data_IF_182074686741
#
_entry.id   IF_182074686741
#
_cell.length_a   1.000
_cell.length_b   1.000
_cell.length_c   1.000
_cell.angle_alpha   90.00
_cell.angle_beta   90.00
_cell.angle_gamma   90.00
#
_symmetry.space_group_name_H-M   'P 1'
#
loop_
_entity.id
_entity.type
_entity.pdbx_description
1 polymer ?
#
# COMPACT_ATOMS: atom_id res chain seq x y z
N UNK A 1 20.99 0.66 6.45
CA UNK A 1 21.38 2.32 7.11
C UNK A 1 20.51 3.22 6.93
N UNK A 2 18.84 2.93 6.27
CA UNK A 2 18.19 3.67 6.70
C UNK A 2 17.59 3.88 7.71
N UNK A 3 17.20 2.53 8.67
CA UNK A 3 16.69 2.77 9.97
C UNK A 3 17.53 3.10 10.89
N UNK A 4 18.56 2.80 10.90
CA UNK A 4 19.80 3.47 11.77
C UNK A 4 19.63 4.81 11.78
N UNK A 5 19.35 5.90 10.66
CA UNK A 5 19.40 6.81 10.79
C UNK A 5 17.93 7.75 11.54
N UNK A 6 16.75 6.86 11.07
CA UNK A 6 15.29 7.05 11.48
C UNK A 6 15.27 6.76 12.99
N UNK A 7 16.18 5.65 13.61
CA UNK A 7 16.46 5.37 15.06
C UNK A 7 16.96 6.41 15.38
N UNK A 8 17.95 7.34 15.40
CA UNK A 8 18.99 8.31 15.93
C UNK A 8 18.14 9.80 15.96
N UNK A 9 17.24 10.06 14.94
CA UNK A 9 16.50 11.46 14.86
C UNK A 9 15.14 11.12 15.64
N UNK A 10 14.56 9.74 15.66
CA UNK A 10 13.74 9.74 16.82
C UNK A 10 13.96 9.93 18.43
N UNK A 11 15.37 9.40 18.59
CA UNK A 11 16.03 9.93 20.27
C UNK A 11 16.66 11.00 20.18
N UNK A 12 17.20 11.72 19.20
CA UNK A 12 17.35 13.25 19.21
C UNK A 12 16.32 14.07 19.42
N UNK A 13 14.81 14.27 19.12
CA UNK A 13 14.07 14.86 18.48
C UNK A 13 12.73 14.76 19.37
N UNK A 14 12.94 13.68 20.46
CA UNK A 14 11.91 13.35 21.63
C UNK A 14 10.09 13.73 21.15
N UNK A 15 10.04 14.13 19.56
CA UNK A 15 8.99 14.37 19.35
C UNK A 15 8.19 13.56 18.18
N UNK A 16 8.91 12.33 18.22
CA UNK A 16 8.00 11.48 17.18
C UNK A 16 6.81 10.82 17.85
N UNK A 17 6.09 10.96 16.81
CA UNK A 17 4.59 10.37 17.41
C UNK A 17 3.94 9.83 16.47
N UNK A 18 4.36 7.98 16.43
CA UNK A 18 3.66 6.87 15.96
C UNK A 18 2.16 7.24 15.83
N UNK A 19 1.27 7.78 16.48
CA UNK A 19 -0.42 7.72 16.31
C UNK A 19 -0.69 8.68 15.26
N UNK A 20 0.34 9.86 14.73
CA UNK A 20 -0.21 10.48 13.52
C UNK A 20 0.27 9.46 12.49
N UNK A 21 1.15 8.72 12.29
CA UNK A 21 1.29 7.64 11.06
C UNK A 21 -0.51 7.17 10.81
N UNK A 22 -0.63 6.34 11.56
CA UNK A 22 -2.14 6.00 12.00
C UNK A 22 -3.09 6.86 11.73
N UNK A 23 -3.15 8.14 11.93
CA UNK A 23 -4.20 8.76 11.51
C UNK A 23 -4.11 9.74 10.19
N UNK A 24 -2.72 9.46 9.56
CA UNK A 24 -2.25 9.78 7.68
C UNK A 24 -3.31 8.57 6.97
N UNK A 25 -2.87 7.08 7.38
CA UNK A 25 -3.58 6.23 6.51
C UNK A 25 -5.34 6.21 7.09
N UNK A 26 -5.58 6.69 8.00
CA UNK A 26 -6.75 6.70 8.17
C UNK A 26 -7.25 8.01 7.28
N UNK A 27 -7.04 8.74 7.01
CA UNK A 27 -7.09 10.09 6.38
C UNK A 27 -7.69 11.15 7.36
N UNK A 28 -7.36 11.16 8.76
CA UNK A 28 -7.78 12.54 9.84
C UNK A 28 -6.55 13.31 9.78
N UNK A 29 -5.64 12.81 9.44
CA UNK A 29 -4.15 13.92 9.40
C UNK A 29 -3.91 13.93 7.76
N UNK A 30 -3.52 15.42 7.47
CA UNK A 30 -2.55 15.38 6.15
C UNK A 30 -0.96 15.25 6.44
N UNK A 31 -0.41 14.01 5.12
CA UNK A 31 1.01 13.52 5.26
C UNK A 31 1.71 15.17 5.01
N UNK A 32 1.19 15.85 5.16
CA UNK A 32 2.02 17.57 5.32
C UNK A 32 2.45 17.85 6.42
N UNK A 33 1.43 17.32 7.72
CA UNK A 33 1.68 17.65 9.02
C UNK A 33 2.67 16.68 9.50
N UNK A 34 3.24 15.37 8.95
CA UNK A 34 4.23 14.74 9.71
C UNK A 34 5.42 15.57 9.33
N UNK A 35 6.35 15.28 10.48
CA UNK A 35 7.71 15.88 10.56
C UNK A 35 8.31 14.63 9.40
N UNK A 36 9.99 15.53 9.28
CA UNK A 36 10.28 14.74 7.97
C UNK A 36 11.01 13.10 8.74
N UNK A 37 11.19 12.84 9.92
CA UNK A 37 11.15 11.60 10.62
C UNK A 37 9.96 11.01 10.20
N UNK A 38 8.81 11.22 11.06
CA UNK A 38 7.18 10.66 10.55
C UNK A 38 7.21 10.47 9.51
N UNK A 39 7.64 11.11 8.51
CA UNK A 39 7.09 11.04 7.03
C UNK A 39 8.44 9.68 6.07
N UNK A 40 9.10 9.45 7.08
CA UNK A 40 10.68 8.63 6.62
C UNK A 40 10.03 7.30 6.78
N UNK A 41 8.86 7.23 8.58
CA UNK A 41 8.73 6.26 8.59
C UNK A 41 6.73 5.62 8.36
N UNK A 42 6.52 6.85 7.80
CA UNK A 42 5.09 6.67 6.90
C UNK A 42 5.45 5.80 5.66
N UNK A 43 6.20 6.72 4.91
CA UNK A 43 6.91 5.94 3.95
C UNK A 43 7.28 4.66 3.76
N UNK A 44 7.74 3.94 5.23
CA UNK A 44 8.00 2.65 4.96
C UNK A 44 7.11 2.00 5.37
N UNK A 45 6.03 2.42 6.19
CA UNK A 45 4.50 1.16 6.70
C UNK A 45 3.90 1.79 5.20
N UNK A 46 3.67 2.05 4.49
CA UNK A 46 3.40 2.86 2.98
C UNK A 46 3.62 1.56 2.05
N UNK A 47 5.18 1.54 1.96
CA UNK A 47 5.99 0.28 0.98
C UNK A 47 5.59 -1.06 1.54
N UNK A 48 5.90 -1.39 2.79
CA UNK A 48 4.99 -2.44 3.56
C UNK A 48 3.85 -2.74 3.35
N UNK A 49 2.75 -2.42 3.27
CA UNK A 49 1.44 -2.05 3.55
C UNK A 49 0.78 -2.69 1.72
N UNK A 50 1.64 -1.66 1.10
CA UNK A 50 1.56 -1.90 -0.39
C UNK A 50 2.18 -3.17 -0.94
N UNK A 51 3.53 -3.27 -0.90
CA UNK A 51 4.13 -5.18 -1.19
C UNK A 51 3.68 -5.93 -1.08
N UNK A 52 2.79 -6.35 0.11
CA UNK A 52 1.61 -7.45 0.59
C UNK A 52 0.56 -6.93 0.68
N UNK A 53 -0.05 -7.97 -0.23
CA UNK A 53 -1.67 -8.02 -0.48
C UNK A 53 -2.22 -8.69 1.02
N UNK A 54 -2.94 -8.03 1.76
CA UNK A 54 -4.08 -8.50 2.69
C UNK A 54 -4.32 -10.00 2.73
N UNK A 55 -4.91 -10.99 3.64
CA UNK A 55 -4.86 -12.28 3.54
C UNK A 55 -6.55 -11.52 3.12
N UNK A 56 -7.51 -10.63 2.91
CA UNK A 56 -8.98 -10.19 2.96
C UNK A 56 -8.66 -10.41 1.51
N UNK A 57 -7.93 -9.34 1.17
CA UNK A 57 -7.54 -8.79 -0.45
C UNK A 57 -7.26 -10.13 -0.94
N UNK A 58 -6.09 -11.18 -0.76
CA UNK A 58 -6.15 -12.24 -1.63
C UNK A 58 -7.34 -13.44 -1.82
N UNK A 59 -7.91 -13.08 -0.55
CA UNK A 59 -9.65 -13.66 -0.71
C UNK A 59 -10.54 -13.19 -1.81
N UNK A 60 -10.85 -12.01 -1.48
CA UNK A 60 -11.20 -11.33 -2.48
C UNK A 60 -10.76 -11.43 -3.93
N UNK A 61 -10.11 -11.25 -4.48
CA UNK A 61 -9.54 -11.34 -5.63
C UNK A 61 -9.26 -12.88 -6.42
N UNK A 62 -9.34 -13.99 -5.48
CA UNK A 62 -9.46 -15.16 -5.56
C UNK A 62 -10.96 -16.09 -5.84
N UNK A 63 -11.51 -14.91 -5.32
CA UNK A 63 -13.38 -15.65 -5.48
C UNK A 63 -13.88 -14.59 -7.18
N UNK A 64 -13.02 -13.15 -6.91
CA UNK A 64 -13.21 -12.35 -8.36
C UNK A 64 -12.72 -13.26 -9.55
N UNK A 65 -11.66 -14.07 -9.39
CA UNK A 65 -10.85 -14.72 -9.96
C UNK A 65 -12.36 -16.12 -10.57
N UNK A 66 -12.89 -16.74 -9.97
CA UNK A 66 -13.22 -17.94 -9.97
C UNK A 66 -14.86 -17.02 -10.53
N UNK A 67 -15.34 -16.30 -10.01
CA UNK A 67 -16.56 -15.80 -10.57
C UNK A 67 -16.99 -15.34 -11.88
N UNK A 68 -15.75 -15.43 -12.51
CA UNK A 68 -15.73 -15.23 -14.35
C UNK A 68 -16.13 -13.01 -14.05
N UNK A 69 -16.07 -12.88 -13.54
CA UNK A 69 -16.58 -11.61 -14.02
C UNK A 69 -15.50 -10.64 -13.82
N UNK A 70 -13.86 -10.80 -13.47
CA UNK A 70 -13.22 -10.31 -13.74
C UNK A 70 -12.59 -9.90 -15.37
N UNK A 71 -11.92 -8.78 -15.30
CA UNK A 71 -11.63 -8.47 -16.78
C UNK A 71 -10.08 -7.19 -16.56
N UNK A 72 -9.03 -7.30 -17.41
CA UNK A 72 -8.08 -7.08 -17.36
C UNK A 72 -7.70 -6.35 -18.97
N UNK A 73 -6.56 -5.73 -19.59
CA UNK A 73 -5.96 -5.10 -20.56
C UNK A 73 -5.38 -6.53 -20.57
N UNK A 74 -5.70 -7.08 -22.02
CA UNK A 74 -4.57 -7.52 -23.32
C UNK A 74 -3.48 -6.47 -23.74
N UNK A 75 -2.32 -6.91 -24.25
CA UNK A 75 -1.17 -6.26 -24.70
C UNK A 75 -1.31 -5.08 -25.69
N UNK A 76 -2.53 -5.27 -26.12
CA UNK A 76 -2.94 -3.78 -27.03
C UNK A 76 -3.87 -3.02 -26.41
N UNK A 77 -3.98 -3.11 -25.22
CA UNK A 77 -4.92 -2.34 -24.27
C UNK A 77 -6.24 -2.25 -24.38
N UNK A 78 -6.66 -3.52 -25.15
CA UNK A 78 -8.44 -3.74 -25.04
C UNK A 78 -9.00 -4.67 -23.81
N UNK A 79 -9.89 -4.66 -23.35
CA UNK A 79 -10.62 -5.10 -22.80
C UNK A 79 -11.23 -6.59 -22.68
N UNK A 80 -10.12 -7.36 -22.02
CA UNK A 80 -10.45 -8.78 -21.97
C UNK A 80 -11.31 -9.78 -20.35
N UNK A 81 -11.82 -10.64 -20.65
CA UNK A 81 -12.45 -11.31 -19.80
C UNK A 81 -11.54 -12.28 -19.08
N UNK A 82 -11.49 -13.07 -17.68
CA UNK A 82 -10.39 -14.21 -17.45
C UNK A 82 -11.74 -15.45 -17.74
N UNK A 83 -11.00 -16.22 -18.80
CA UNK A 83 -12.06 -17.31 -18.84
C UNK A 83 -12.39 -17.34 -20.45
N UNK A 84 -12.37 -16.50 -21.43
CA UNK A 84 -12.16 -16.10 -22.91
C UNK A 84 -11.12 -16.26 -23.47
N UNK A 85 -10.73 -17.73 -23.64
CA UNK A 85 -9.37 -18.03 -24.87
C UNK A 85 -10.26 -17.39 -26.04
N UNK A 86 -9.65 -16.17 -26.67
CA UNK A 86 -10.26 -16.16 -27.91
C UNK A 86 -9.48 -17.31 -29.09
N UNK A 87 -10.05 -18.57 -28.93
CA UNK A 87 -9.38 -19.32 -29.85
C UNK A 87 -9.32 -18.08 -31.41
N UNK A 88 -8.07 -18.46 -31.62
CA UNK A 88 -7.88 -17.82 -33.23
C UNK A 88 -6.96 -19.45 -33.96
#
# INVERSE_FOLDING_TARGET
MHWARIGRAIERSGSFDYAKISRVFTGELETGALTAEEKAVCSDVFLDKMSNPSPDEVSFFADLHKSGKAVGLDASGKIVRAGVQADE
#
